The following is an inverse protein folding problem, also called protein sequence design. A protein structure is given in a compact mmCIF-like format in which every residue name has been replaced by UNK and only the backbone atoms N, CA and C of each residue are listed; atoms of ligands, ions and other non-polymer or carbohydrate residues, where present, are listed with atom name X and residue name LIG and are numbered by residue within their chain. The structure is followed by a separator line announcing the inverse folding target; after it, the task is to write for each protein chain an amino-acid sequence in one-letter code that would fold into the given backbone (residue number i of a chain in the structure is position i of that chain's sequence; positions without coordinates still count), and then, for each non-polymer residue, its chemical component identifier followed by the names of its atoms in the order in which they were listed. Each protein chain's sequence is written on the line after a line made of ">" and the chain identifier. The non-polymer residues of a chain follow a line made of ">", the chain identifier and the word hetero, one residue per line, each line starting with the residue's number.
data_IF_305165623428
#
_entry.id   IF_305165623428
#
_cell.length_a   1.000
_cell.length_b   1.000
_cell.length_c   1.000
_cell.angle_alpha   90.00
_cell.angle_beta   90.00
_cell.angle_gamma   90.00
#
_symmetry.space_group_name_H-M   'P 1'
#
loop_
_entity.id
_entity.type
_entity.pdbx_description
1 polymer ?
#
# COMPACT_ATOMS: atom_id res chain seq x y z
N UNK A 1 42.00 -35.14 -45.09
CA UNK A 1 40.76 -34.60 -45.52
C UNK A 1 39.83 -34.04 -44.79
N UNK A 2 39.95 -33.21 -44.57
CA UNK A 2 38.64 -32.06 -43.78
C UNK A 2 37.10 -32.49 -44.60
N UNK A 3 36.24 -32.94 -43.84
CA UNK A 3 35.00 -32.98 -44.29
C UNK A 3 34.10 -31.77 -43.40
N UNK A 4 34.27 -30.67 -44.37
CA UNK A 4 33.18 -29.54 -44.17
C UNK A 4 31.71 -30.12 -44.41
N UNK A 5 30.96 -30.47 -43.61
CA UNK A 5 29.90 -30.38 -43.00
C UNK A 5 29.26 -29.21 -43.02
N UNK A 6 29.35 -28.39 -44.03
CA UNK A 6 28.55 -27.10 -44.71
C UNK A 6 27.11 -27.48 -44.45
N UNK A 7 26.48 -27.28 -44.25
CA UNK A 7 24.55 -27.57 -44.08
C UNK A 7 24.51 -25.92 -44.88
N UNK A 8 24.21 -26.60 -46.28
CA UNK A 8 23.69 -25.02 -46.99
C UNK A 8 22.18 -25.08 -46.70
N UNK A 9 21.85 -24.00 -46.80
CA UNK A 9 20.46 -23.77 -46.15
C UNK A 9 19.70 -24.55 -47.49
N UNK A 10 19.89 -24.81 -48.59
CA UNK A 10 19.59 -25.28 -49.74
C UNK A 10 19.01 -26.99 -49.87
N UNK A 11 19.96 -27.66 -48.32
CA UNK A 11 19.90 -29.06 -48.14
C UNK A 11 18.83 -29.06 -47.03
N UNK A 12 18.30 -27.88 -46.26
CA UNK A 12 17.13 -28.01 -45.59
C UNK A 12 15.57 -27.76 -46.47
N UNK A 13 16.07 -27.05 -47.25
CA UNK A 13 14.65 -26.77 -48.20
C UNK A 13 14.28 -28.03 -48.89
N UNK A 14 14.95 -29.03 -49.55
CA UNK A 14 15.10 -30.08 -50.19
C UNK A 14 14.69 -30.84 -49.31
N UNK A 15 15.12 -31.47 -48.35
CA UNK A 15 14.85 -32.07 -46.89
C UNK A 15 13.23 -32.24 -46.42
N UNK A 16 12.96 -30.76 -46.33
CA UNK A 16 11.66 -30.72 -46.17
C UNK A 16 9.96 -30.84 -47.70
N UNK A 17 11.01 -30.98 -48.62
CA UNK A 17 10.00 -31.00 -49.77
C UNK A 17 10.40 -32.28 -49.79
N UNK A 18 11.00 -33.17 -49.66
CA UNK A 18 11.45 -34.48 -49.31
C UNK A 18 10.37 -35.63 -48.47
N UNK A 19 9.87 -35.10 -47.50
CA UNK A 19 9.16 -34.93 -46.46
C UNK A 19 7.80 -34.24 -45.92
N UNK A 20 7.56 -33.27 -46.91
CA UNK A 20 6.25 -32.76 -47.49
C UNK A 20 5.20 -33.18 -46.87
N UNK A 21 4.72 -34.65 -47.30
CA UNK A 21 3.78 -34.95 -46.89
C UNK A 21 3.04 -35.53 -45.88
N UNK A 22 4.66 -36.24 -45.10
CA UNK A 22 4.38 -36.75 -43.59
C UNK A 22 4.26 -35.80 -42.18
N UNK A 23 4.96 -34.64 -42.69
CA UNK A 23 5.23 -33.17 -42.36
C UNK A 23 3.79 -32.96 -42.26
N UNK A 24 3.11 -32.92 -43.75
CA UNK A 24 1.31 -32.59 -43.59
C UNK A 24 0.72 -33.43 -42.67
N UNK A 25 0.97 -34.87 -42.80
CA UNK A 25 0.28 -35.77 -41.64
C UNK A 25 0.26 -35.25 -40.54
N UNK A 26 1.70 -35.31 -39.73
CA UNK A 26 1.97 -35.04 -38.56
C UNK A 26 0.57 -33.36 -38.09
N UNK A 27 1.22 -32.52 -38.83
CA UNK A 27 0.66 -31.28 -38.22
C UNK A 27 -1.19 -31.28 -38.75
N UNK A 28 -1.56 -32.21 -39.20
CA UNK A 28 -2.77 -32.04 -39.51
C UNK A 28 -3.24 -32.91 -38.42
N UNK A 29 -2.91 -33.97 -37.64
CA UNK A 29 -3.13 -34.73 -36.46
C UNK A 29 -2.88 -34.20 -35.29
N UNK A 30 -1.97 -33.16 -35.28
CA UNK A 30 -1.50 -32.49 -34.32
C UNK A 30 -2.33 -31.08 -34.22
N UNK A 31 -3.41 -30.77 -35.30
CA UNK A 31 -4.04 -29.89 -35.37
C UNK A 31 -5.32 -29.83 -34.67
N UNK A 32 -6.06 -31.37 -35.28
CA UNK A 32 -7.12 -31.87 -34.53
C UNK A 32 -7.23 -32.25 -32.67
N UNK A 33 -5.64 -32.93 -32.65
CA UNK A 33 -6.37 -33.14 -31.24
C UNK A 33 -5.94 -32.52 -30.66
N UNK A 34 -4.80 -31.19 -30.57
CA UNK A 34 -4.93 -29.65 -29.75
C UNK A 34 -6.30 -28.86 -29.61
N UNK A 35 -6.82 -28.77 -30.76
CA UNK A 35 -8.67 -28.54 -30.87
C UNK A 35 -9.08 -29.17 -29.73
N UNK A 36 -9.60 -31.04 -30.08
CA UNK A 36 -10.17 -31.66 -29.05
C UNK A 36 -10.00 -31.38 -27.71
N UNK A 37 -8.18 -30.89 -27.51
CA UNK A 37 -7.84 -30.86 -25.93
C UNK A 37 -8.02 -29.41 -25.42
N UNK A 38 -8.41 -28.66 -26.78
CA UNK A 38 -8.72 -26.77 -26.02
C UNK A 38 -9.99 -26.46 -25.61
N UNK A 39 -11.21 -27.96 -26.02
CA UNK A 39 -12.26 -27.94 -26.19
C UNK A 39 -12.63 -28.29 -24.49
N UNK A 40 -11.83 -29.45 -24.02
CA UNK A 40 -11.97 -29.67 -22.86
C UNK A 40 -11.18 -28.88 -21.58
N UNK A 41 -10.93 -27.98 -22.00
CA UNK A 41 -10.57 -26.68 -20.84
C UNK A 41 -11.62 -26.33 -20.46
N UNK A 42 -12.01 -26.00 -19.37
CA UNK A 42 -13.45 -25.13 -18.98
C UNK A 42 -13.22 -24.00 -18.98
N UNK A 43 -14.07 -22.80 -19.76
CA UNK A 43 -13.51 -21.47 -20.08
C UNK A 43 -13.55 -20.62 -18.86
N UNK A 44 -12.93 -19.67 -18.72
CA UNK A 44 -12.87 -18.64 -17.42
C UNK A 44 -13.15 -17.27 -17.85
N UNK A 45 -14.14 -16.39 -17.46
CA UNK A 45 -14.71 -14.97 -17.76
C UNK A 45 -13.45 -14.78 -17.02
N UNK A 46 -13.19 -13.06 -17.31
CA UNK A 46 -12.50 -11.85 -15.94
C UNK A 46 -13.57 -10.44 -16.13
N UNK A 47 -13.64 -10.18 -15.27
CA UNK A 47 -13.82 -9.01 -14.48
C UNK A 47 -12.80 -7.98 -14.39
N UNK A 48 -13.22 -6.47 -14.37
CA UNK A 48 -11.68 -5.84 -14.12
C UNK A 48 -12.34 -4.70 -13.58
N UNK A 49 -11.54 -3.85 -12.54
CA UNK A 49 -11.62 -2.88 -12.33
C UNK A 49 -11.00 -1.90 -12.22
N UNK A 50 -10.52 -0.72 -12.56
CA UNK A 50 -9.62 0.35 -12.42
C UNK A 50 -9.58 0.96 -11.63
N UNK A 51 -9.06 1.49 -10.35
CA UNK A 51 -9.42 2.80 -9.27
C UNK A 51 -7.79 3.35 -9.52
N UNK A 52 -8.36 4.70 -9.05
CA UNK A 52 -6.80 5.51 -8.26
C UNK A 52 -6.74 5.66 -6.70
N UNK A 53 -5.75 5.57 -6.40
CA UNK A 53 -5.27 5.61 -4.72
C UNK A 53 -5.57 7.21 -4.33
N UNK A 54 -6.17 7.98 -3.75
CA UNK A 54 -6.11 9.11 -3.01
C UNK A 54 -4.78 9.68 -2.56
N UNK A 55 -4.78 10.78 -2.99
CA UNK A 55 -3.38 11.55 -1.99
C UNK A 55 -2.91 11.36 -0.67
N UNK A 56 -4.39 11.37 -0.07
CA UNK A 56 -4.23 11.50 1.45
C UNK A 56 -5.66 11.09 2.20
N UNK A 57 -4.98 10.56 3.68
CA UNK A 57 -6.06 9.81 3.78
C UNK A 57 -6.80 10.15 4.96
N UNK A 58 -6.34 11.63 5.38
CA UNK A 58 -6.26 12.58 6.34
C UNK A 58 -7.10 13.31 6.02
N UNK A 59 -9.08 13.69 6.73
CA UNK A 59 -9.87 14.83 6.70
C UNK A 59 -8.78 15.73 7.37
N UNK A 60 -8.48 16.09 8.17
CA UNK A 60 -7.97 16.73 9.39
C UNK A 60 -7.03 17.67 8.14
N UNK A 61 -6.14 17.03 7.74
CA UNK A 61 -5.31 17.55 7.00
C UNK A 61 -5.58 18.16 5.96
N UNK A 62 -6.67 17.89 4.88
CA UNK A 62 -6.93 18.51 4.13
C UNK A 62 -8.24 19.92 4.22
N UNK A 63 -8.98 19.36 5.31
CA UNK A 63 -9.77 20.58 5.82
C UNK A 63 -9.30 21.34 6.30
N UNK A 64 -8.60 20.99 7.88
CA UNK A 64 -8.16 22.16 8.80
C UNK A 64 -6.93 22.67 8.50
N UNK A 65 -6.01 22.68 7.72
CA UNK A 65 -4.39 22.79 7.96
C UNK A 65 -4.50 24.11 6.72
N UNK A 66 -4.75 25.44 7.49
CA UNK A 66 -4.47 26.49 7.08
C UNK A 66 -2.36 26.48 6.15
N UNK A 67 -1.76 26.05 7.06
CA UNK A 67 -0.12 26.70 7.32
C UNK A 67 0.42 26.24 6.05
N UNK A 68 0.19 24.74 5.41
CA UNK A 68 1.25 24.21 4.67
C UNK A 68 1.03 24.60 3.19
N UNK A 69 1.40 26.23 3.13
CA UNK A 69 1.59 26.89 1.49
C UNK A 69 2.78 26.30 1.27
N UNK A 70 3.58 25.40 1.44
CA UNK A 70 4.67 24.71 0.60
C UNK A 70 3.77 23.43 -0.30
N UNK A 71 3.25 22.94 0.63
CA UNK A 71 2.33 21.29 0.20
C UNK A 71 1.04 22.07 -0.18
N UNK A 72 0.62 22.18 -1.47
CA UNK A 72 -1.10 22.35 -2.03
C UNK A 72 -1.41 20.64 -2.10
N UNK A 73 -2.10 20.38 -0.52
CA UNK A 73 -2.55 19.10 -0.45
C UNK A 73 -3.83 19.34 -1.23
N UNK A 74 -3.69 19.25 -2.81
CA UNK A 74 -5.16 19.05 -3.50
C UNK A 74 -6.21 17.75 -3.02
N UNK A 75 -6.99 17.89 -2.35
CA UNK A 75 -8.27 16.63 -2.36
C UNK A 75 -8.67 15.58 -3.51
N UNK A 76 -8.34 16.66 -4.84
CA UNK A 76 -8.42 16.28 -5.78
C UNK A 76 -7.40 15.48 -6.49
N UNK A 77 -6.27 15.62 -6.05
CA UNK A 77 -5.32 15.01 -6.32
C UNK A 77 -5.35 13.10 -5.88
N UNK A 78 -4.66 12.36 -7.24
CA UNK A 78 -4.48 11.25 -7.14
C UNK A 78 -3.35 10.57 -8.05
N UNK A 79 -3.11 9.14 -7.69
CA UNK A 79 -2.29 8.25 -8.46
C UNK A 79 -0.60 9.10 -8.23
N UNK A 80 -0.51 9.36 -6.60
CA UNK A 80 1.01 9.27 -6.33
C UNK A 80 1.24 7.97 -6.34
N UNK A 81 2.80 7.84 -6.30
CA UNK A 81 3.45 6.28 -6.52
C UNK A 81 3.23 5.52 -5.06
N UNK A 82 3.78 6.27 -3.85
CA UNK A 82 3.80 6.38 -2.86
C UNK A 82 2.41 5.49 -2.01
N UNK A 83 1.31 6.26 -2.40
CA UNK A 83 -0.19 5.94 -2.24
C UNK A 83 -0.70 4.76 -3.02
N UNK A 84 -0.34 4.60 -4.01
CA UNK A 84 -0.75 3.41 -5.11
C UNK A 84 -0.12 2.48 -4.62
N UNK A 85 1.19 2.03 -4.29
CA UNK A 85 1.99 0.96 -3.58
C UNK A 85 1.40 0.44 -2.27
N UNK A 86 1.31 1.39 -1.70
CA UNK A 86 0.53 0.92 -0.09
C UNK A 86 -0.99 0.26 -0.51
N UNK A 87 -1.80 0.78 -1.35
CA UNK A 87 -3.09 0.38 -1.82
C UNK A 87 -3.28 -1.17 -2.61
N UNK A 88 -2.22 -1.66 -3.20
CA UNK A 88 -1.69 -2.80 -3.20
C UNK A 88 -1.12 -3.26 -3.03
N UNK A 89 -0.54 -3.31 -1.75
CA UNK A 89 -0.19 -4.02 -0.31
C UNK A 89 -1.55 -4.08 0.26
N UNK A 90 -2.31 -3.23 0.31
CA UNK A 90 -3.69 -3.90 1.08
C UNK A 90 -4.64 -4.27 0.12
N UNK A 91 -4.85 -3.72 -0.52
CA UNK A 91 -5.27 -5.21 -1.57
C UNK A 91 -4.74 -6.46 -1.93
N UNK A 92 -3.73 -7.15 -1.46
CA UNK A 92 -3.15 -8.24 -1.50
C UNK A 92 -3.15 -8.45 -0.26
N UNK A 93 -4.03 -8.07 0.68
CA UNK A 93 -4.10 -8.90 2.25
C UNK A 93 -4.54 -10.20 2.18
N UNK A 94 -4.40 -10.77 3.20
CA UNK A 94 -4.79 -12.43 3.36
C UNK A 94 -6.27 -11.87 4.00
N UNK A 95 -6.37 -10.71 4.44
CA UNK A 95 -8.23 -10.72 4.97
C UNK A 95 -9.20 -10.48 3.85
N UNK A 96 -8.74 -10.17 2.79
CA UNK A 96 -9.54 -9.78 1.66
C UNK A 96 -9.69 -11.10 1.07
N UNK A 97 -8.79 -11.98 1.00
CA UNK A 97 -8.75 -13.24 0.27
C UNK A 97 -9.52 -14.29 1.05
N UNK A 98 -9.31 -14.25 2.77
CA UNK A 98 -10.12 -15.45 3.31
C UNK A 98 -11.25 -15.05 3.56
N UNK A 99 -12.14 -13.72 2.97
CA UNK A 99 -13.54 -13.29 3.14
C UNK A 99 -14.27 -13.30 1.50
N UNK A 100 -13.52 -13.58 0.46
CA UNK A 100 -13.57 -13.73 -0.53
C UNK A 100 -14.00 -15.43 -0.58
N UNK A 101 -13.17 -16.19 0.31
CA UNK A 101 -13.19 -17.47 0.41
C UNK A 101 -14.23 -18.30 1.13
N UNK A 102 -14.47 -17.69 1.93
CA UNK A 102 -15.56 -17.32 2.95
C UNK A 102 -17.34 -17.09 1.71
N UNK A 103 -17.11 -16.23 1.93
CA UNK A 103 -18.18 -15.79 1.15
C UNK A 103 -18.71 -16.41 -0.20
N UNK A 104 -18.07 -16.88 -1.06
CA UNK A 104 -18.23 -17.52 -2.14
C UNK A 104 -17.78 -18.75 -2.02
N UNK A 105 -17.43 -19.71 -1.04
CA UNK A 105 -17.36 -20.76 -0.41
C UNK A 105 -16.34 -21.12 -1.79
N UNK A 106 -15.42 -20.55 -1.74
CA UNK A 106 -14.47 -20.90 -3.18
C UNK A 106 -13.95 -22.50 -3.25
N UNK A 107 -13.40 -23.10 -1.57
CA UNK A 107 -13.14 -24.80 -2.08
C UNK A 107 -14.24 -25.57 -2.85
N UNK A 108 -15.48 -25.23 -2.23
CA UNK A 108 -16.43 -26.35 -3.01
C UNK A 108 -16.55 -26.44 -4.62
N UNK A 109 -16.54 -24.22 -4.90
CA UNK A 109 -16.21 -24.24 -5.96
C UNK A 109 -15.26 -23.99 -7.02
N UNK A 110 -14.11 -24.07 -6.43
CA UNK A 110 -13.04 -24.76 -7.19
C UNK A 110 -12.53 -26.51 -7.33
N UNK A 111 -13.85 -27.47 -6.48
CA UNK A 111 -14.03 -28.26 -6.19
C UNK A 111 -12.19 -28.97 -5.16
N UNK A 112 -12.16 -28.58 -4.42
CA UNK A 112 -10.71 -28.39 -3.16
C UNK A 112 -11.20 -29.28 -2.38
N UNK A 113 -10.73 -30.26 -2.10
CA UNK A 113 -11.04 -31.51 -0.77
C UNK A 113 -10.62 -30.86 0.85
N UNK A 114 -11.58 -30.36 1.11
CA UNK A 114 -11.23 -29.76 2.66
C UNK A 114 -10.48 -30.73 3.72
N UNK A 115 -10.41 -32.09 3.11
CA UNK A 115 -10.49 -32.83 4.06
C UNK A 115 -8.58 -33.18 3.95
N UNK A 116 -8.12 -32.59 2.97
CA UNK A 116 -6.84 -33.02 2.28
C UNK A 116 -5.98 -32.20 2.62
N UNK A 117 -4.63 -32.51 3.21
CA UNK A 117 -3.15 -31.99 3.35
C UNK A 117 -2.69 -31.05 2.65
N UNK A 118 -3.09 -29.33 3.44
CA UNK A 118 -2.77 -28.38 2.52
C UNK A 118 -3.67 -27.85 2.02
N UNK A 119 -4.53 -28.29 1.30
CA UNK A 119 -5.99 -27.78 1.32
C UNK A 119 -5.66 -26.30 1.05
N UNK A 120 -5.66 -25.51 2.51
CA UNK A 120 -5.86 -24.10 2.25
C UNK A 120 -4.40 -23.49 1.34
N UNK A 121 -3.18 -23.70 1.75
CA UNK A 121 -2.36 -23.97 0.69
C UNK A 121 -3.01 -23.79 -0.91
N UNK A 122 -3.50 -24.65 -1.30
CA UNK A 122 -3.79 -24.89 -2.88
C UNK A 122 -5.04 -23.90 -2.74
N UNK A 123 -5.88 -23.90 -2.48
CA UNK A 123 -6.92 -22.86 -2.41
C UNK A 123 -6.70 -21.44 -2.66
N UNK A 124 -6.02 -21.14 -1.63
CA UNK A 124 -4.89 -19.50 -1.45
C UNK A 124 -4.22 -19.70 -3.08
N UNK A 125 -3.19 -20.69 -3.72
CA UNK A 125 -2.71 -20.26 -4.57
C UNK A 125 -3.59 -20.32 -5.57
N UNK A 126 -4.51 -21.17 -6.11
CA UNK A 126 -5.81 -20.91 -6.71
C UNK A 126 -6.38 -19.85 -7.26
N UNK A 127 -6.67 -19.19 -5.99
CA UNK A 127 -7.43 -17.68 -5.89
C UNK A 127 -6.49 -16.82 -6.44
N UNK A 128 -4.53 -17.16 -6.23
CA UNK A 128 -4.32 -15.79 -6.39
C UNK A 128 -3.93 -15.70 -8.14
N UNK A 129 -4.16 -17.36 -8.65
CA UNK A 129 -3.67 -17.71 -9.91
C UNK A 129 -4.73 -16.85 -10.69
N UNK A 130 -5.67 -16.72 -10.07
CA UNK A 130 -7.04 -16.09 -10.70
C UNK A 130 -7.20 -15.11 -10.52
N UNK A 131 -6.81 -14.21 -9.37
CA UNK A 131 -6.64 -12.88 -8.94
C UNK A 131 -5.48 -12.10 -9.99
N UNK A 132 -5.57 -10.59 -10.10
CA UNK A 132 -4.21 -9.88 -10.58
C UNK A 132 -4.75 -8.45 -10.27
N UNK A 133 -3.63 -7.83 -9.50
CA UNK A 133 -3.63 -6.68 -9.11
C UNK A 133 -2.30 -6.23 -9.77
N UNK A 134 -2.53 -5.11 -10.50
CA UNK A 134 -1.71 -4.71 -11.27
C UNK A 134 -1.76 -2.82 -11.42
N UNK A 135 -0.44 -2.29 -11.07
CA UNK A 135 -0.37 -1.16 -11.79
C UNK A 135 -0.23 -0.88 -12.85
N UNK A 136 -1.05 0.45 -13.86
CA UNK A 136 -1.28 0.81 -15.03
C UNK A 136 0.19 1.64 -15.01
N UNK A 137 0.46 1.61 -16.35
CA UNK A 137 1.15 2.94 -16.62
C UNK A 137 0.61 4.71 -16.63
N UNK A 138 -0.54 5.05 -16.33
CA UNK A 138 -1.10 6.18 -15.81
C UNK A 138 -1.06 6.22 -14.13
N UNK A 139 -0.94 5.11 -13.39
CA UNK A 139 -0.78 5.25 -11.91
C UNK A 139 -2.11 4.49 -11.31
N UNK A 140 -3.42 4.05 -12.38
CA UNK A 140 -3.86 3.37 -11.80
C UNK A 140 -3.97 2.14 -11.17
N UNK A 141 -4.70 1.35 -10.70
CA UNK A 141 -4.55 -0.27 -10.11
C UNK A 141 -5.68 -0.80 -11.26
N UNK A 142 -5.41 -1.56 -11.84
CA UNK A 142 -6.77 -2.55 -12.35
C UNK A 142 -6.44 -3.62 -10.97
N UNK A 143 -7.78 -4.05 -10.80
CA UNK A 143 -7.78 -5.02 -10.02
C UNK A 143 -9.15 -6.42 -10.79
N UNK A 144 -8.79 -7.48 -11.02
CA UNK A 144 -9.12 -8.45 -12.13
C UNK A 144 -9.42 -9.34 -11.68
N UNK A 145 -10.21 -10.72 -11.67
CA UNK A 145 -10.73 -11.80 -11.38
C UNK A 145 -10.85 -13.07 -12.39
N UNK A 146 -10.82 -13.81 -12.42
CA UNK A 146 -11.07 -14.46 -13.41
C UNK A 146 -11.62 -15.94 -12.93
N UNK A 147 -13.13 -16.63 -12.86
CA UNK A 147 -14.00 -16.89 -12.66
C UNK A 147 -14.17 -18.15 -13.65
N UNK A 148 -15.04 -19.63 -13.32
CA UNK A 148 -15.57 -20.08 -14.26
C UNK A 148 -16.86 -19.96 -14.75
N UNK A 149 -17.41 -18.83 -13.87
CA UNK A 149 -18.68 -18.25 -13.44
C UNK A 149 -18.38 -16.61 -13.93
N UNK A 150 -19.13 -15.85 -14.83
CA UNK A 150 -18.97 -15.06 -15.10
C UNK A 150 -19.14 -13.78 -14.43
N UNK A 151 -20.47 -13.62 -13.57
CA UNK A 151 -20.97 -13.19 -12.47
C UNK A 151 -20.52 -12.95 -11.36
N UNK A 152 -20.24 -14.54 -11.13
CA UNK A 152 -18.69 -14.22 -9.50
C UNK A 152 -18.04 -14.01 -9.46
N UNK A 153 -17.28 -13.76 -11.10
CA UNK A 153 -15.63 -12.80 -11.27
C UNK A 153 -16.07 -11.45 -10.88
N UNK A 154 -17.12 -10.83 -12.04
CA UNK A 154 -17.52 -9.53 -11.43
C UNK A 154 -18.05 -9.33 -9.84
N UNK A 155 -18.76 -10.18 -9.40
CA UNK A 155 -19.33 -9.63 -7.79
C UNK A 155 -18.35 -9.56 -6.96
N UNK A 156 -17.35 -11.02 -7.05
CA UNK A 156 -15.91 -10.68 -6.67
C UNK A 156 -15.25 -9.78 -6.89
N UNK A 157 -14.86 -9.28 -8.12
CA UNK A 157 -14.53 -8.19 -8.25
C UNK A 157 -15.00 -6.67 -7.13
N UNK A 158 -16.24 -6.55 -7.66
CA UNK A 158 -16.94 -5.61 -6.71
C UNK A 158 -16.69 -5.93 -5.04
N UNK A 159 -16.61 -6.81 -4.87
CA UNK A 159 -16.80 -6.98 -3.55
C UNK A 159 -15.31 -6.83 -2.71
N UNK A 160 -13.73 -6.93 -3.60
CA UNK A 160 -12.85 -6.63 -3.39
C UNK A 160 -12.47 -4.86 -3.27
N UNK A 161 -13.55 -4.75 -4.13
CA UNK A 161 -13.69 -3.18 -4.01
C UNK A 161 -14.44 -2.47 -2.60
N UNK A 162 -14.95 -2.98 -2.11
CA UNK A 162 -16.25 -3.01 -0.52
C UNK A 162 -14.73 -3.38 0.21
N UNK A 163 -14.48 -4.41 -0.01
CA UNK A 163 -13.21 -4.70 0.71
C UNK A 163 -11.79 -3.80 1.48
N UNK A 164 -11.70 -3.34 0.98
CA UNK A 164 -10.33 -2.23 0.36
C UNK A 164 -10.97 -1.08 1.28
N UNK A 165 -12.02 -0.29 1.38
CA UNK A 165 -12.54 0.27 1.62
C UNK A 165 -12.94 -0.09 3.45
N UNK A 166 -13.27 -1.06 3.68
CA UNK A 166 -13.43 -1.17 5.19
C UNK A 166 -12.26 -1.64 5.56
N UNK A 167 -11.19 -1.93 5.24
CA UNK A 167 -9.96 -2.37 5.80
C UNK A 167 -9.02 -1.33 5.88
N UNK A 168 -8.60 -0.51 5.36
CA UNK A 168 -8.48 0.63 4.53
C UNK A 168 -8.56 1.71 6.27
N UNK A 169 -10.52 2.28 6.11
CA UNK A 169 -11.23 2.78 6.87
C UNK A 169 -11.20 2.33 8.49
N UNK A 170 -10.37 0.86 8.77
CA UNK A 170 -10.40 0.23 9.88
C UNK A 170 -9.18 0.58 10.48
N UNK A 171 -7.77 0.62 9.53
CA UNK A 171 -6.74 0.33 10.06
C UNK A 171 -6.24 2.25 10.21
N UNK A 172 -7.07 2.96 9.23
CA UNK A 172 -7.16 4.73 9.43
C UNK A 172 -7.82 4.93 11.11
N UNK A 173 -8.47 4.78 11.42
CA UNK A 173 -9.38 4.54 12.39
C UNK A 173 -8.52 4.34 13.77
N UNK A 174 -8.18 3.30 13.55
CA UNK A 174 -7.23 2.62 14.90
C UNK A 174 -6.17 3.22 14.98
N UNK A 175 -5.47 3.78 14.04
CA UNK A 175 -4.36 4.33 13.68
C UNK A 175 -4.70 6.06 14.69
N UNK A 176 -6.11 6.92 14.32
CA UNK A 176 -6.09 8.24 14.70
C UNK A 176 -7.00 8.05 16.06
N UNK A 177 -7.46 6.90 16.57
CA UNK A 177 -7.83 6.67 18.12
C UNK A 177 -6.79 6.51 18.82
N UNK A 178 -5.78 5.83 18.34
CA UNK A 178 -4.43 5.77 19.06
C UNK A 178 -3.77 7.20 19.45
N UNK A 179 -3.61 7.73 18.54
CA UNK A 179 -2.99 9.26 18.57
C UNK A 179 -3.99 10.02 19.71
N UNK A 180 -5.24 10.15 18.71
CA UNK A 180 -6.49 10.52 20.05
C UNK A 180 -6.18 10.41 21.08
N UNK A 181 -5.74 9.05 22.11
CA UNK A 181 -5.52 8.95 23.39
C UNK A 181 -4.21 9.63 23.91
N UNK A 182 -3.33 9.13 22.86
CA UNK A 182 -2.16 9.79 23.44
C UNK A 182 -1.88 11.49 23.57
N UNK A 183 -2.56 12.32 22.45
CA UNK A 183 -2.72 13.31 22.52
C UNK A 183 -3.19 13.99 23.97
N UNK A 184 -4.48 12.81 23.74
CA UNK A 184 -5.33 13.64 25.51
C UNK A 184 -4.45 13.38 26.84
N UNK A 185 -4.07 12.24 26.80
CA UNK A 185 -3.14 11.95 28.05
C UNK A 185 -2.00 12.96 28.46
N UNK A 186 -1.60 13.37 27.22
CA UNK A 186 -0.67 14.93 26.79
C UNK A 186 -1.16 16.02 27.64
N UNK A 187 -2.31 16.37 27.13
CA UNK A 187 -3.12 17.58 27.64
C UNK A 187 -3.37 17.56 28.68
N UNK A 188 -3.84 16.50 29.36
CA UNK A 188 -3.98 16.26 31.00
C UNK A 188 -3.07 16.44 31.63
N UNK A 189 -1.48 15.77 31.09
CA UNK A 189 -0.31 15.98 32.05
C UNK A 189 -0.30 17.59 32.33
N UNK A 190 0.01 17.84 30.84
CA UNK A 190 0.63 19.82 30.85
C UNK A 190 -0.70 20.55 31.46
N UNK A 191 -1.61 20.26 31.59
CA UNK A 191 -2.70 20.80 32.47
C UNK A 191 -2.18 20.68 33.86
N UNK A 192 -1.64 19.67 34.65
CA UNK A 192 -1.78 19.54 35.59
C UNK A 192 -0.08 20.20 35.74
N UNK A 193 0.65 20.85 35.33
CA UNK A 193 1.71 21.08 35.08
C UNK A 193 1.38 22.64 35.46
N UNK A 194 0.45 22.89 34.44
CA UNK A 194 0.04 24.32 34.68
C UNK A 194 -0.62 24.70 35.80
N UNK A 195 -1.45 23.69 36.49
CA UNK A 195 -1.93 23.84 37.57
C UNK A 195 -0.90 24.16 38.44
N UNK A 196 -0.05 23.18 38.98
CA UNK A 196 1.01 23.46 39.64
C UNK A 196 1.92 24.89 39.82
N UNK A 197 2.11 25.83 38.51
CA UNK A 197 2.75 26.72 38.17
C UNK A 197 1.71 27.62 38.68
N UNK A 198 0.71 27.40 38.67
CA UNK A 198 -0.25 28.29 39.08
C UNK A 198 -0.28 28.17 40.57
N UNK A 199 -0.15 27.57 40.98
CA UNK A 199 -0.28 27.48 42.41
C UNK A 199 0.74 27.67 43.06
N UNK A 200 2.16 27.59 42.89
CA UNK A 200 3.43 28.29 43.16
C UNK A 200 3.42 29.62 42.71
N UNK A 201 2.86 30.39 41.71
CA UNK A 201 2.76 31.72 41.57
C UNK A 201 2.02 32.14 42.73
N UNK A 202 0.52 31.60 42.80
CA UNK A 202 -0.54 32.33 43.90
C UNK A 202 0.74 32.18 45.37
N UNK A 203 1.44 31.28 45.85
CA UNK A 203 2.54 31.53 46.81
C UNK A 203 3.20 32.53 47.09
N UNK A 204 3.70 32.80 45.62
CA UNK A 204 4.95 34.60 45.36
C UNK A 204 3.86 35.51 45.51
N UNK A 205 2.36 35.83 45.05
CA UNK A 205 1.14 36.60 45.40
C UNK A 205 1.01 36.90 46.66
N UNK A 206 0.97 35.83 47.24
CA UNK A 206 0.80 35.79 48.90
C UNK A 206 1.46 36.49 49.67
N UNK A 207 3.17 36.25 49.09
CA UNK A 207 4.23 36.92 49.44
C UNK A 207 3.99 38.94 49.33
N UNK A 208 3.58 39.07 48.43
CA UNK A 208 3.30 40.18 47.95
C UNK A 208 4.15 40.82 46.44
N UNK A 209 4.58 40.11 46.03
CA UNK A 209 5.17 39.90 44.87
C UNK A 209 4.18 39.54 43.59
N UNK A 210 3.72 40.32 42.81
CA UNK A 210 2.49 39.82 41.45
C UNK A 210 3.48 40.72 40.22
N UNK A 211 4.23 41.29 40.34
CA UNK A 211 5.21 41.80 39.34
C UNK A 211 6.46 42.36 39.31
N UNK A 212 7.58 41.27 38.99
CA UNK A 212 9.22 41.42 39.32
C UNK A 212 9.53 42.84 38.75
N UNK A 213 9.34 43.22 37.40
CA UNK A 213 9.86 43.82 37.20
C UNK A 213 9.50 45.47 37.21
N UNK A 214 7.84 45.65 37.52
CA UNK A 214 7.05 46.63 37.70
C UNK A 214 7.65 46.91 39.11
N UNK A 215 7.03 46.03 39.69
CA UNK A 215 7.84 46.36 41.19
C UNK A 215 8.55 47.03 41.59
N UNK A 216 10.47 46.13 41.35
CA UNK A 216 11.71 46.58 41.43
C UNK A 216 11.64 48.00 40.81
N UNK A 217 10.94 48.38 39.34
CA UNK A 217 11.11 49.91 39.01
C UNK A 217 10.57 51.15 40.12
N UNK A 218 9.43 50.60 40.35
CA UNK A 218 8.73 51.65 41.41
C UNK A 218 9.26 51.70 42.47
N UNK A 219 9.97 50.31 43.36
CA UNK A 219 11.27 50.39 44.55
C UNK A 219 12.18 51.44 44.52
N UNK A 220 13.09 51.04 42.79
CA UNK A 220 13.93 51.81 42.59
C UNK A 220 14.23 53.33 42.58
N UNK A 221 13.31 53.73 42.30
CA UNK A 221 12.22 55.24 42.18
C UNK A 221 12.08 56.02 43.55
N UNK A 222 11.50 55.17 44.59
CA UNK A 222 11.21 55.52 45.88
C UNK A 222 12.57 55.61 46.91
N UNK A 223 13.26 54.48 46.52
CA UNK A 223 14.57 54.63 47.19
C UNK A 223 15.33 55.60 46.49
N UNK A 224 15.58 55.89 45.41
CA UNK A 224 16.35 56.76 45.30
C UNK A 224 15.67 58.44 45.73
N UNK A 225 14.60 58.79 45.71
CA UNK A 225 13.67 59.66 46.75
C UNK A 225 13.98 59.61 48.32
N UNK A 226 14.00 58.63 48.78
CA UNK A 226 14.38 58.31 49.89
C UNK A 226 15.97 58.78 50.62
N UNK A 227 17.04 58.82 49.62
CA UNK A 227 18.09 58.78 49.66
C UNK A 227 18.14 60.06 49.86
N UNK A 228 17.39 60.81 48.12
CA UNK A 228 17.66 62.79 48.58
C UNK A 228 17.08 63.26 49.42
N UNK A 229 16.23 62.62 50.44
CA UNK A 229 15.41 63.20 51.22
C UNK A 229 16.05 62.74 52.72
N UNK A 230 17.11 61.83 52.64
CA UNK A 230 17.68 61.67 53.83
C UNK A 230 16.97 60.82 54.96
N UNK A 231 15.97 60.24 54.44
CA UNK A 231 15.10 59.43 55.40
C UNK A 231 15.02 58.10 55.47
N UNK A 232 15.63 57.84 56.78
CA UNK A 232 16.47 56.55 57.68
C UNK A 232 14.94 55.41 57.41
N UNK A 233 14.27 56.03 58.51
CA UNK A 233 12.99 55.21 58.12
C UNK A 233 12.53 54.47 57.50
N UNK A 234 12.05 55.40 56.24
CA UNK A 234 12.30 54.86 54.66
C UNK A 234 12.69 53.94 54.00
N UNK A 235 14.03 54.37 53.94
CA UNK A 235 15.00 53.50 53.91
C UNK A 235 15.21 51.95 54.51
N UNK A 236 15.07 51.80 55.49
CA UNK A 236 14.95 50.45 55.76
C UNK A 236 13.59 49.38 55.78
N UNK A 237 12.67 50.52 55.42
CA UNK A 237 11.30 49.52 54.80
C UNK A 237 11.39 49.09 53.36
N UNK A 238 12.30 50.19 52.53
CA UNK A 238 12.51 50.12 51.38
C UNK A 238 13.13 48.78 51.08
N UNK A 239 14.35 48.83 52.30
CA UNK A 239 15.53 47.63 51.88
C UNK A 239 14.82 45.92 52.44
N UNK A 240 13.09 46.15 53.37
CA UNK A 240 13.06 44.77 53.46
C UNK A 240 11.73 44.62 52.02
N UNK A 241 11.17 45.48 51.49
CA UNK A 241 10.58 44.92 50.51
C UNK A 241 11.67 44.93 49.15
N UNK A 242 12.38 45.02 49.42
CA UNK A 242 13.54 44.67 48.28
C UNK A 242 14.30 43.41 48.29
N UNK A 243 14.50 42.73 50.07
CA UNK A 243 14.84 41.42 50.07
C UNK A 243 13.54 40.66 49.98
N UNK A 244 12.65 40.85 50.24
CA UNK A 244 11.29 39.93 49.43
C UNK A 244 11.07 40.01 47.92
N UNK A 245 11.74 41.06 47.51
CA UNK A 245 11.10 40.80 45.83
C UNK A 245 12.60 40.10 45.08
N UNK A 246 13.84 40.41 45.95
CA UNK A 246 15.02 39.52 45.60
C UNK A 246 14.84 38.16 45.96
N UNK A 247 14.06 37.55 47.02
CA UNK A 247 13.85 36.23 46.86
C UNK A 247 12.55 35.73 46.19
N UNK A 248 11.32 36.11 46.09
CA UNK A 248 10.29 35.86 45.22
C UNK A 248 10.50 35.93 43.70
N UNK A 249 10.90 37.44 43.36
CA UNK A 249 10.66 38.28 41.85
C UNK A 249 11.00 37.08 40.75
N UNK A 250 12.15 36.68 40.36
CA UNK A 250 13.10 35.49 39.70
C UNK A 250 11.91 34.08 39.45
N UNK A 251 11.44 33.85 40.84
CA UNK A 251 10.09 32.89 40.70
C UNK A 251 9.24 33.17 39.64
N UNK A 252 8.46 34.26 40.30
CA UNK A 252 7.26 35.33 39.33
C UNK A 252 7.61 35.09 37.55
N UNK A 253 8.89 35.74 37.29
CA UNK A 253 9.27 35.73 35.84
C UNK A 253 9.31 34.26 35.78
N UNK A 254 9.98 33.29 35.73
CA UNK A 254 10.21 31.77 35.39
C UNK A 254 8.80 31.34 35.54
N UNK A 255 7.93 31.41 36.62
CA UNK A 255 6.96 30.69 36.56
C UNK A 255 6.07 31.26 35.81
N UNK A 256 6.07 32.16 35.16
CA UNK A 256 5.11 33.10 34.46
C UNK A 256 5.55 32.31 32.87
N UNK A 257 6.80 32.69 32.72
CA UNK A 257 7.10 32.00 31.09
C UNK A 257 7.05 30.76 31.20
N UNK A 258 7.18 29.81 31.95
CA UNK A 258 6.41 28.07 32.02
C UNK A 258 5.45 28.12 32.06
N UNK A 259 4.44 28.54 32.69
CA UNK A 259 2.84 28.74 32.33
C UNK A 259 2.29 29.29 30.87
N UNK A 260 3.75 30.42 30.18
CA UNK A 260 3.04 30.44 28.56
C UNK A 260 3.40 29.40 27.87
N UNK A 261 4.73 28.68 28.16
CA UNK A 261 5.16 27.84 26.97
C UNK A 261 4.61 26.66 27.20
N UNK A 262 3.78 26.16 28.73
CA UNK A 262 3.22 24.85 28.53
C UNK A 262 1.75 25.36 27.76
N UNK A 263 1.26 26.56 28.13
CA UNK A 263 0.32 27.19 27.76
C UNK A 263 0.02 27.30 25.96
N UNK A 264 0.98 27.63 25.15
CA UNK A 264 1.35 27.29 23.88
C UNK A 264 1.22 25.56 23.35
N UNK A 265 2.43 25.15 24.46
CA UNK A 265 2.38 23.42 23.98
C UNK A 265 1.08 22.39 23.73
N UNK A 266 0.16 23.27 25.16
CA UNK A 266 -1.11 22.58 25.68
C UNK A 266 -2.19 22.99 24.50
N UNK A 267 -2.14 24.11 23.43
CA UNK A 267 -2.81 24.38 22.68
C UNK A 267 -2.70 24.05 21.48
N UNK A 268 -1.53 23.53 21.06
CA UNK A 268 -0.86 22.72 19.87
C UNK A 268 -0.98 21.49 20.18
N UNK A 269 -1.57 20.62 20.93
CA UNK A 269 -1.76 18.78 21.60
C UNK A 269 -3.25 19.19 21.10
N UNK A 270 -3.65 20.16 21.76
CA UNK A 270 -5.71 20.36 21.23
C UNK A 270 -5.78 20.28 20.26
N UNK A 271 -5.15 21.26 19.60
CA UNK A 271 -5.26 21.10 18.25
C UNK A 271 -4.81 20.00 17.19
N UNK A 272 -3.89 19.05 17.68
CA UNK A 272 -3.57 17.90 17.29
C UNK A 272 -4.56 17.10 17.02
N UNK A 273 -4.92 16.69 18.72
CA UNK A 273 -6.59 15.91 18.70
C UNK A 273 -7.51 16.26 18.25
N UNK A 274 -7.97 17.42 18.26
CA UNK A 274 -9.06 17.61 17.28
C UNK A 274 -8.56 16.90 15.69
N UNK A 275 -7.52 17.23 15.46
CA UNK A 275 -7.45 16.84 13.81
C UNK A 275 -7.63 15.32 14.00
N UNK A 276 -6.91 14.68 14.89
CA UNK A 276 -6.82 12.76 15.16
C UNK A 276 -8.66 13.14 15.05
N UNK A 277 -9.05 13.42 16.08
CA UNK A 277 -10.91 13.09 16.59
C UNK A 277 -11.47 13.00 15.12
N UNK A 278 -11.23 14.57 14.44
CA UNK A 278 -11.90 14.45 12.90
C UNK A 278 -11.69 13.35 11.69
N UNK A 279 -10.28 12.80 11.92
CA UNK A 279 -10.24 11.56 11.07
C UNK A 279 -10.79 10.17 11.58
N UNK A 280 -11.13 10.06 13.08
CA UNK A 280 -11.66 9.19 13.80
C UNK A 280 -13.20 9.04 13.47
N UNK A 281 -13.96 10.02 13.23
CA UNK A 281 -15.14 10.46 13.04
C UNK A 281 -15.89 10.22 11.92
N UNK A 282 -14.56 10.76 10.97
CA UNK A 282 -15.38 10.84 9.65
C UNK A 282 -14.45 9.85 8.46
N UNK A 283 -15.41 9.41 7.51
CA UNK A 283 -14.53 8.31 6.52
C UNK A 283 -14.75 9.31 4.87
N UNK A 284 -13.16 9.16 4.71
CA UNK A 284 -13.17 9.40 3.30
C UNK A 284 -13.30 8.54 1.84
N UNK A 285 -13.62 8.90 0.83
CA UNK A 285 -13.48 7.77 0.10
C UNK A 285 -12.22 7.62 -0.18
N UNK A 286 -11.90 5.61 -0.07
CA UNK A 286 -10.24 5.65 -0.23
C UNK A 286 -10.42 5.28 -1.19
N UNK A 287 -10.94 5.11 -2.38
CA UNK A 287 -10.33 5.08 -4.06
C UNK A 287 -11.45 5.85 -4.64
N UNK A 288 -10.88 5.91 -6.30
CA UNK A 288 -11.87 7.01 -7.13
C UNK A 288 -11.56 5.31 -8.03
N UNK A 289 -13.03 5.36 -8.44
CA UNK A 289 -13.51 4.20 -9.43
C UNK A 289 -13.31 4.66 -10.96
N UNK A 290 -12.50 4.32 -11.61
CA UNK A 290 -12.39 4.81 -13.10
C UNK A 290 -13.30 3.86 -13.77
N UNK A 291 -13.32 2.37 -13.45
CA UNK A 291 -13.67 1.40 -14.24
C UNK A 291 -14.61 0.55 -13.28
N UNK A 292 -15.87 0.78 -13.17
CA UNK A 292 -16.36 -0.56 -12.13
C UNK A 292 -16.62 -2.11 -13.24
N UNK A 293 -16.48 -3.13 -12.30
CA UNK A 293 -16.63 -4.28 -12.90
C UNK A 293 -17.94 -4.54 -13.99
N UNK A 294 -17.39 -5.10 -14.72
CA UNK A 294 -18.40 -5.58 -15.90
C UNK A 294 -19.35 -6.97 -15.99
N UNK A 295 -19.95 -7.97 -16.00
CA UNK A 295 -20.21 -9.66 -15.97
C UNK A 295 -19.65 -9.33 -17.53
N UNK A 296 -18.49 -10.60 -18.09
CA UNK A 296 -18.19 -10.61 -19.31
C UNK A 296 -18.98 -11.24 -19.92
N UNK A 297 -19.27 -11.13 -21.06
CA UNK A 297 -19.95 -11.29 -21.99
C UNK A 297 -18.68 -12.34 -22.78
N UNK A 298 -17.67 -12.49 -23.04
CA UNK A 298 -16.85 -13.33 -23.63
C UNK A 298 -16.10 -13.93 -22.87
N UNK A 299 -15.50 -15.36 -23.08
CA UNK A 299 -14.25 -15.79 -22.56
C UNK A 299 -13.17 -15.19 -22.27
N UNK A 300 -12.36 -14.81 -21.30
CA UNK A 300 -10.43 -14.44 -21.47
C UNK A 300 -10.14 -15.78 -21.82
N UNK A 301 -10.25 -17.15 -21.42
CA UNK A 301 -9.55 -18.34 -21.30
C UNK A 301 -9.97 -19.20 -21.54
N UNK A 302 -9.42 -20.77 -22.27
CA UNK A 302 -8.41 -20.30 -23.17
C UNK A 302 -8.50 -19.57 -24.49
N UNK A 303 -7.58 -18.67 -24.96
CA UNK A 303 -7.51 -18.32 -26.66
C UNK A 303 -7.59 -19.60 -27.43
N UNK A 304 -8.64 -20.50 -27.52
CA UNK A 304 -8.63 -21.76 -28.43
C UNK A 304 -7.66 -21.47 -29.69
N UNK A 305 -7.81 -20.48 -30.72
CA UNK A 305 -6.99 -20.27 -31.30
C UNK A 305 -5.29 -20.12 -31.24
N UNK A 306 -4.95 -19.56 -29.96
CA UNK A 306 -3.67 -19.46 -29.91
C UNK A 306 -2.75 -20.78 -29.56
N UNK A 307 -3.85 -21.59 -28.37
CA UNK A 307 -3.63 -23.21 -27.80
C UNK A 307 -3.21 -23.74 -28.90
N UNK A 308 -3.93 -23.74 -30.32
CA UNK A 308 -4.06 -24.61 -31.35
C UNK A 308 -2.70 -24.23 -32.50
N UNK A 309 -2.65 -23.24 -32.81
CA UNK A 309 -1.49 -22.35 -33.34
C UNK A 309 -0.21 -22.58 -32.96
N UNK A 310 0.05 -22.39 -31.43
CA UNK A 310 1.37 -22.68 -30.92
C UNK A 310 1.82 -24.10 -30.81
N UNK A 311 0.67 -25.34 -30.32
CA UNK A 311 1.03 -26.71 -30.04
C UNK A 311 1.79 -27.22 -31.28
N UNK A 312 0.42 -26.70 -32.43
CA UNK A 312 0.68 -27.12 -33.92
C UNK A 312 2.46 -26.80 -34.22
N UNK A 313 2.74 -25.89 -34.34
CA UNK A 313 3.99 -25.21 -34.39
C UNK A 313 5.12 -26.15 -33.76
N UNK A 314 4.65 -26.01 -32.37
CA UNK A 314 5.75 -26.62 -31.76
C UNK A 314 5.99 -28.48 -31.76
N UNK A 315 4.96 -28.85 -32.42
CA UNK A 315 4.72 -30.51 -33.22
C UNK A 315 5.30 -30.35 -34.28
N UNK A 316 5.15 -29.12 -35.20
CA UNK A 316 6.15 -29.18 -36.47
C UNK A 316 7.14 -29.03 -36.04
N UNK A 317 8.18 -28.75 -35.47
CA UNK A 317 9.82 -28.38 -34.62
C UNK A 317 10.17 -29.42 -34.69
N UNK A 318 9.50 -30.42 -33.35
CA UNK A 318 10.13 -31.63 -33.06
C UNK A 318 9.79 -32.43 -34.32
N UNK A 319 8.99 -32.42 -35.35
CA UNK A 319 8.86 -33.55 -36.49
C UNK A 319 9.94 -33.16 -36.94
N UNK A 320 10.40 -32.31 -37.37
CA UNK A 320 11.25 -32.02 -38.35
C UNK A 320 12.52 -32.28 -37.74
N UNK A 321 12.74 -32.06 -36.12
CA UNK A 321 14.25 -32.91 -35.55
C UNK A 321 14.05 -34.49 -35.45
N UNK A 322 13.23 -34.63 -35.09
CA UNK A 322 12.73 -36.60 -35.59
C UNK A 322 13.51 -37.12 -36.87
N UNK A 323 12.55 -36.08 -37.82
CA UNK A 323 12.97 -37.04 -39.46
C UNK A 323 14.07 -36.36 -39.31
N UNK A 324 14.71 -35.45 -38.73
CA UNK A 324 16.54 -35.60 -39.61
C UNK A 324 17.59 -36.42 -38.55
N UNK A 325 16.54 -36.57 -37.89
CA UNK A 325 17.61 -38.10 -37.05
C UNK A 325 17.24 -39.05 -37.81
N UNK A 326 16.39 -38.90 -38.11
CA UNK A 326 15.70 -40.84 -38.77
C UNK A 326 16.98 -40.78 -40.25
N UNK A 327 16.77 -39.52 -40.87
CA UNK A 327 17.37 -39.61 -42.03
C UNK A 327 18.86 -39.94 -41.67
N UNK A 328 19.32 -39.28 -40.91
CA UNK A 328 21.04 -39.91 -40.32
C UNK A 328 21.34 -40.81 -40.05
N UNK A 329 20.29 -41.54 -39.55
CA UNK A 329 20.22 -43.16 -38.93
C UNK A 329 20.65 -43.86 -40.75
N UNK A 330 19.67 -43.41 -41.16
CA UNK A 330 19.67 -44.31 -42.05
C UNK A 330 20.73 -44.27 -43.59
N UNK A 331 21.23 -42.87 -43.71
CA UNK A 331 22.89 -42.84 -43.85
C UNK A 331 24.19 -43.32 -43.71
N UNK A 332 23.74 -43.87 -42.21
CA UNK A 332 25.01 -44.55 -42.03
C UNK A 332 25.03 -45.91 -42.66
N UNK A 333 25.68 -45.91 -44.32
CA UNK A 333 26.17 -47.33 -44.80
C UNK A 333 26.95 -48.27 -43.78
N UNK A 334 26.16 -49.69 -44.22
CA UNK A 334 26.37 -50.95 -44.18
C UNK A 334 27.93 -51.32 -44.36
N UNK A 335 28.71 -50.65 -43.89
CA UNK A 335 30.49 -50.91 -43.98
C UNK A 335 30.39 -52.72 -43.21
N UNK A 336 30.00 -53.29 -43.59
CA UNK A 336 30.77 -54.60 -43.01
C UNK A 336 30.09 -56.22 -44.01
N UNK A 337 30.77 -56.00 -44.91
CA UNK A 337 31.36 -57.65 -45.30
C UNK A 337 31.85 -57.84 -46.71
N UNK A 338 33.37 -57.37 -46.73
CA UNK A 338 34.01 -57.86 -48.11
C UNK A 338 35.50 -58.08 -47.28
N UNK A 339 35.78 -59.52 -46.10
CA UNK A 339 37.33 -59.47 -46.07
C UNK A 339 37.44 -60.64 -45.14
N UNK A 340 36.95 -61.87 -45.65
CA UNK A 340 37.82 -63.14 -45.74
C UNK A 340 37.09 -63.92 -46.99
N UNK A 341 38.33 -63.98 -47.83
CA UNK A 341 38.76 -64.67 -48.87
C UNK A 341 39.91 -64.35 -49.66
N UNK A 342 40.92 -64.57 -49.06
CA UNK A 342 41.81 -65.20 -49.58
C UNK A 342 43.21 -65.74 -48.50
#
# INVERSE_FOLDING_TARGET
>A
MQNNNTYNSFSLVQFLWKWRKWLLIICAIAFVLSAACSFLIKPKFKSTATIYAPRTNSTAKILLNEQNYNERLDIKAYAIEAETEQMMQLLDAQEIKDSLIAKYNLAEAYGIDTKAKGWKTRLNKTLMGNMTIKRTDYGAIDISVADWDAQRACDMTMDILRYIDTLKNRVERERSLAAYRILQHQVDSVDGEIQRCEDSLRVCMENGVFDFEYQSERLMQQYAIAVAQGNTAALNRLKAEQEKLAEWGPKVVILRELIENFSKYQSMCRQKMMDARVDMENEIPVKFVVNSPQVADKKFYPKRSLVVLVSTFCVLIISVFVLLMIEKIEEKPTVRTEESAE
#
